data_IF_818672687930
#
_entry.id   IF_818672687930
#
_cell.length_a   1.000
_cell.length_b   1.000
_cell.length_c   1.000
_cell.angle_alpha   90.00
_cell.angle_beta   90.00
_cell.angle_gamma   90.00
#
_symmetry.space_group_name_H-M   'P 1'
#
loop_
_entity.id
_entity.type
_entity.pdbx_description
1 polymer ?
#
# COMPACT_ATOMS: atom_id res chain seq x y z
N UNK A 1 -4.44 15.11 12.87
CA UNK A 1 -3.43 15.37 13.95
C UNK A 1 -2.43 16.82 13.45
N UNK A 2 -1.67 17.17 13.99
CA UNK A 2 -1.29 18.66 14.42
C UNK A 2 -0.26 18.45 15.26
N UNK A 3 0.89 19.31 14.71
CA UNK A 3 2.44 19.61 15.34
C UNK A 3 2.25 21.43 15.31
N UNK A 4 2.72 21.29 16.66
CA UNK A 4 3.19 22.62 17.56
C UNK A 4 4.66 22.65 17.90
N UNK A 5 5.44 23.52 17.66
CA UNK A 5 6.77 23.59 17.73
C UNK A 5 7.13 24.83 18.78
N UNK A 6 7.90 24.15 19.91
CA UNK A 6 7.97 25.30 20.85
C UNK A 6 9.90 25.09 20.65
N UNK A 7 10.39 26.75 21.91
CA UNK A 7 11.83 26.64 21.84
C UNK A 7 12.22 24.76 22.36
N UNK A 8 11.18 24.73 23.35
CA UNK A 8 11.89 23.45 24.18
C UNK A 8 11.17 21.94 24.29
N UNK A 9 10.06 22.12 23.74
CA UNK A 9 9.17 20.84 23.70
C UNK A 9 8.39 20.62 21.86
N UNK A 10 8.20 19.63 21.60
CA UNK A 10 6.86 19.71 20.76
C UNK A 10 5.65 19.10 20.80
N UNK A 11 4.72 20.29 20.50
CA UNK A 11 2.84 19.13 21.04
C UNK A 11 2.64 18.87 19.88
N UNK A 12 2.04 17.90 19.92
CA UNK A 12 1.52 16.77 19.17
C UNK A 12 0.23 16.62 19.84
N UNK A 13 -0.75 16.91 18.85
CA UNK A 13 -2.33 16.75 18.97
C UNK A 13 -3.09 15.23 17.94
N UNK A 14 -3.33 14.42 18.80
CA UNK A 14 -3.96 13.08 17.81
C UNK A 14 -5.14 12.78 18.17
N UNK A 15 -6.49 13.29 17.14
CA UNK A 15 -8.03 12.70 18.41
C UNK A 15 -8.38 13.58 19.23
N UNK A 16 -7.74 14.75 19.26
CA UNK A 16 -8.02 15.53 20.40
C UNK A 16 -7.11 15.55 21.53
N UNK A 17 -6.08 14.86 22.02
CA UNK A 17 -5.43 14.48 22.80
C UNK A 17 -3.87 14.84 22.65
N UNK A 18 -3.81 16.24 23.30
CA UNK A 18 -2.06 16.66 23.20
C UNK A 18 -1.71 15.98 24.21
N UNK A 19 -0.07 15.38 23.42
CA UNK A 19 1.11 15.01 23.98
C UNK A 19 2.36 16.08 24.18
N UNK A 20 3.17 16.09 25.08
CA UNK A 20 4.00 17.53 25.14
C UNK A 20 5.33 16.13 25.26
N UNK A 21 6.00 16.49 23.84
CA UNK A 21 7.19 15.82 23.47
C UNK A 21 8.52 16.32 23.63
N UNK A 22 9.22 15.85 24.56
CA UNK A 22 11.00 16.52 24.59
C UNK A 22 11.50 16.19 22.98
N UNK A 23 12.11 16.96 22.65
CA UNK A 23 12.74 16.72 21.31
C UNK A 23 13.52 15.46 20.68
N UNK A 24 14.40 14.84 21.96
CA UNK A 24 14.82 13.41 21.49
C UNK A 24 13.50 12.26 21.46
N UNK A 25 12.24 12.83 22.44
CA UNK A 25 11.52 11.58 22.31
C UNK A 25 10.45 12.11 20.90
N UNK A 26 10.92 13.57 20.57
CA UNK A 26 9.54 13.70 18.88
C UNK A 26 10.80 12.81 17.83
N UNK A 27 11.74 13.27 18.18
CA UNK A 27 13.02 11.94 16.92
C UNK A 27 12.82 11.12 17.26
N UNK A 28 12.64 10.15 18.10
CA UNK A 28 12.44 8.60 18.29
C UNK A 28 10.52 8.20 17.83
N UNK A 29 10.01 9.12 17.89
CA UNK A 29 8.91 9.17 17.48
C UNK A 29 8.99 9.24 16.43
N UNK A 30 9.76 10.13 15.02
CA UNK A 30 9.78 10.37 14.42
C UNK A 30 10.13 9.13 13.36
N UNK A 31 11.45 8.31 14.43
CA UNK A 31 12.17 7.36 13.46
C UNK A 31 10.79 6.27 13.34
N UNK A 32 10.27 5.80 14.92
CA UNK A 32 9.47 5.09 15.13
C UNK A 32 7.92 5.15 14.07
N UNK A 33 7.88 6.26 13.72
CA UNK A 33 6.52 6.63 12.61
C UNK A 33 7.06 6.29 11.44
N UNK A 34 8.34 7.14 10.83
CA UNK A 34 9.09 6.12 10.09
C UNK A 34 9.31 5.00 9.58
N UNK A 35 9.50 4.10 10.76
CA UNK A 35 10.27 2.66 10.50
C UNK A 35 8.18 2.25 10.53
N UNK A 36 7.71 2.59 11.09
CA UNK A 36 5.60 2.03 10.51
C UNK A 36 5.70 2.46 9.92
N UNK A 37 5.69 3.44 9.48
CA UNK A 37 5.20 4.08 7.45
C UNK A 37 6.12 3.35 6.63
N UNK A 38 6.89 2.85 6.96
CA UNK A 38 8.03 2.02 6.02
C UNK A 38 7.83 0.32 6.09
N UNK A 39 5.99 0.04 6.34
CA UNK A 39 5.96 -1.18 6.39
C UNK A 39 5.46 -2.19 5.03
N UNK A 40 7.09 -2.82 4.85
CA UNK A 40 6.91 -4.07 4.38
C UNK A 40 6.04 -5.44 4.06
N UNK A 41 4.88 -5.38 3.93
CA UNK A 41 3.88 -6.96 4.53
C UNK A 41 4.16 -7.97 2.78
N UNK A 42 5.09 -9.16 3.65
CA UNK A 42 4.71 -9.82 2.73
C UNK A 42 3.61 -10.73 2.58
N UNK A 43 3.33 -10.85 1.35
CA UNK A 43 1.84 -12.00 0.94
C UNK A 43 2.68 -13.52 0.34
N UNK A 44 1.50 -14.12 -0.39
CA UNK A 44 1.93 -15.47 -0.55
C UNK A 44 2.70 -15.48 -1.59
N UNK A 45 2.51 -14.68 -2.85
CA UNK A 45 3.06 -14.29 -4.05
C UNK A 45 3.37 -13.01 -4.18
N UNK A 46 3.19 -11.87 -3.30
CA UNK A 46 3.02 -11.00 -3.96
C UNK A 46 3.90 -9.90 -2.26
N UNK A 47 3.93 -8.64 -2.70
CA UNK A 47 4.63 -8.00 -1.14
C UNK A 47 4.19 -6.55 -1.87
N UNK A 48 3.51 -5.87 -0.48
CA UNK A 48 3.33 -4.21 -0.35
C UNK A 48 4.44 -3.60 0.33
N UNK A 49 4.77 -2.62 -0.26
CA UNK A 49 5.89 -1.67 0.64
C UNK A 49 5.29 -0.53 0.93
N UNK A 50 5.13 0.59 2.17
CA UNK A 50 4.69 1.55 2.32
C UNK A 50 5.92 2.11 2.47
N UNK A 51 6.26 3.39 1.50
CA UNK A 51 7.56 3.85 1.60
C UNK A 51 7.17 5.39 2.11
N UNK A 52 8.30 6.27 2.43
CA UNK A 52 8.69 7.50 3.12
C UNK A 52 8.04 8.17 2.61
N UNK A 53 8.12 8.48 1.26
CA UNK A 53 7.71 9.39 0.07
C UNK A 53 6.31 9.31 -0.23
N UNK A 54 5.35 8.51 1.11
CA UNK A 54 4.07 7.82 0.42
C UNK A 54 3.29 7.03 -0.03
N UNK A 55 4.18 6.64 -1.36
CA UNK A 55 4.25 5.45 -2.48
C UNK A 55 4.29 4.56 -1.46
N UNK A 56 2.77 3.71 -2.33
CA UNK A 56 2.78 2.34 -2.06
C UNK A 56 3.44 1.70 -3.37
N UNK A 57 4.58 0.37 -3.19
CA UNK A 57 4.33 -0.78 -4.11
C UNK A 57 4.29 -2.21 -3.67
N UNK A 58 4.01 -2.46 -5.28
CA UNK A 58 3.75 -3.78 -5.32
C UNK A 58 4.32 -4.92 -6.09
N UNK A 59 5.56 -5.50 -5.41
CA UNK A 59 6.46 -6.24 -5.82
C UNK A 59 5.65 -7.76 -5.87
N UNK A 60 6.86 -8.54 -6.97
CA UNK A 60 6.69 -10.42 -6.59
C UNK A 60 7.54 -10.44 -5.33
N UNK A 61 7.00 -11.52 -4.00
CA UNK A 61 7.74 -12.06 -3.44
C UNK A 61 9.19 -11.95 -3.32
N UNK A 62 9.20 -12.92 -4.05
CA UNK A 62 10.73 -13.88 -4.56
C UNK A 62 11.72 -12.84 -5.31
N UNK A 63 11.11 -11.88 -5.70
CA UNK A 63 12.31 -10.96 -6.68
C UNK A 63 13.08 -9.96 -5.95
N UNK A 64 13.94 -9.87 -5.76
CA UNK A 64 14.98 -8.77 -4.73
C UNK A 64 15.52 -7.34 -6.48
N UNK A 65 15.11 -8.05 -7.50
CA UNK A 65 15.34 -6.97 -8.50
C UNK A 65 13.91 -5.89 -8.78
N UNK A 66 14.39 -4.36 -7.98
CA UNK A 66 12.89 -3.40 -8.14
C UNK A 66 12.67 -3.85 -9.30
N UNK A 67 13.27 -3.95 -10.93
CA UNK A 67 12.66 -3.83 -12.14
C UNK A 67 11.53 -4.13 -13.04
N UNK A 68 10.92 -4.97 -11.90
CA UNK A 68 9.39 -5.51 -12.10
C UNK A 68 8.02 -5.17 -11.02
N UNK A 69 8.45 -3.88 -10.43
CA UNK A 69 7.49 -3.62 -9.35
C UNK A 69 6.47 -2.60 -9.94
N UNK A 70 4.87 -1.83 -9.41
CA UNK A 70 4.45 -1.10 -9.35
C UNK A 70 4.33 -0.05 -8.68
N UNK A 71 4.86 0.89 -8.62
CA UNK A 71 4.51 2.05 -7.60
C UNK A 71 3.37 2.71 -8.41
N UNK A 72 2.96 2.79 -6.77
CA UNK A 72 1.23 3.91 -6.85
C UNK A 72 2.14 4.96 -5.72
N UNK A 73 1.48 6.64 -6.06
CA UNK A 73 1.79 7.71 -5.55
C UNK A 73 1.23 7.22 -4.03
N UNK A 74 0.04 6.80 -4.06
CA UNK A 74 -0.28 6.59 -2.44
C UNK A 74 -0.97 5.01 -2.80
N UNK A 75 -1.39 4.39 -1.20
CA UNK A 75 -1.97 3.14 -1.76
C UNK A 75 -3.39 3.43 -1.70
N UNK A 76 -3.76 4.42 -1.27
CA UNK A 76 -5.36 5.09 -1.54
C UNK A 76 -5.35 5.35 -3.25
N UNK A 77 -4.51 5.37 -4.28
CA UNK A 77 -4.80 5.20 -5.05
C UNK A 77 -4.56 3.62 -5.88
N UNK A 78 -4.17 2.69 -5.22
CA UNK A 78 -4.19 1.33 -5.52
C UNK A 78 -5.80 0.70 -5.29
N UNK A 79 -6.11 1.93 -4.19
CA UNK A 79 -7.84 1.51 -3.92
C UNK A 79 -8.51 2.06 -5.09
N UNK A 80 -8.54 2.80 -5.20
CA UNK A 80 -9.11 3.83 -6.53
C UNK A 80 -9.28 2.61 -7.74
N UNK A 81 -8.18 2.32 -8.22
CA UNK A 81 -7.79 1.70 -9.29
C UNK A 81 -8.90 0.12 -8.48
N UNK A 82 -8.74 -0.63 -7.76
CA UNK A 82 -9.62 -1.63 -7.17
C UNK A 82 -11.32 -0.97 -7.60
N UNK A 83 -11.63 -0.39 -7.00
CA UNK A 83 -13.37 0.43 -7.05
C UNK A 83 -13.75 0.62 -8.72
N UNK A 84 -12.57 1.00 -9.08
CA UNK A 84 -13.15 1.12 -10.95
C UNK A 84 -12.76 0.06 -11.25
N UNK A 85 -13.02 -1.23 -11.35
CA UNK A 85 -12.50 -2.55 -12.01
C UNK A 85 -13.92 -3.17 -11.53
N UNK A 86 -14.43 -4.19 -12.75
CA UNK A 86 -15.99 -4.73 -12.00
C UNK A 86 -15.81 -5.46 -11.01
N UNK A 87 -16.63 -6.09 -11.08
CA UNK A 87 -17.10 -7.41 -10.39
C UNK A 87 -16.35 -8.63 -10.44
N UNK A 88 -16.07 -9.06 -11.80
CA UNK A 88 -15.36 -9.72 -12.50
C UNK A 88 -13.99 -9.06 -13.42
N UNK A 89 -13.13 -9.19 -12.74
CA UNK A 89 -11.68 -8.77 -13.60
C UNK A 89 -10.72 -9.87 -13.77
N UNK A 90 -10.11 -9.46 -14.98
CA UNK A 90 -8.82 -10.03 -15.88
C UNK A 90 -7.56 -9.49 -15.67
N UNK A 91 -6.96 -9.63 -16.05
CA UNK A 91 -5.38 -8.80 -16.78
C UNK A 91 -5.79 -7.90 -17.80
N UNK A 92 -6.89 -8.03 -18.58
CA UNK A 92 -7.55 -7.48 -19.47
C UNK A 92 -7.90 -5.99 -18.62
N UNK A 93 -9.25 -6.31 -18.41
CA UNK A 93 -9.38 -4.92 -16.80
C UNK A 93 -8.28 -4.13 -16.19
N UNK A 94 -7.02 -4.50 -15.66
CA UNK A 94 -6.34 -3.62 -15.08
C UNK A 94 -5.40 -3.43 -16.49
N UNK A 95 -5.43 -3.89 -17.57
CA UNK A 95 -4.17 -2.94 -18.76
C UNK A 95 -5.34 -1.89 -18.92
N UNK A 96 -6.88 -1.46 -19.24
CA UNK A 96 -7.23 -0.49 -19.21
C UNK A 96 -7.20 0.52 -18.66
N UNK A 97 -6.10 0.97 -17.38
CA UNK A 97 -5.85 1.86 -16.48
C UNK A 97 -4.71 2.44 -16.88
N UNK A 98 -3.87 1.68 -17.62
CA UNK A 98 -2.74 2.21 -18.35
C UNK A 98 -1.60 0.90 -17.64
N UNK A 99 -1.29 0.11 -16.91
CA UNK A 99 -0.81 -0.87 -16.50
C UNK A 99 -0.38 -1.66 -17.41
N UNK A 100 1.07 -1.95 -17.93
CA UNK A 100 1.40 -3.03 -19.02
C UNK A 100 2.08 -4.36 -18.60
N UNK A 101 1.46 -5.03 -19.13
CA UNK A 101 2.75 -6.70 -19.73
C UNK A 101 2.59 -7.27 -18.12
N UNK A 102 3.20 -7.97 -17.35
CA UNK A 102 3.59 -9.24 -16.44
C UNK A 102 2.76 -8.41 -15.04
N UNK A 103 2.69 -7.53 -14.99
CA UNK A 103 2.57 -6.30 -13.79
C UNK A 103 1.21 -6.39 -13.74
N UNK A 104 0.47 -6.40 -14.67
CA UNK A 104 -1.10 -6.91 -14.41
C UNK A 104 -1.45 -7.67 -13.69
N UNK A 105 -1.02 -9.14 -14.14
CA UNK A 105 -1.00 -10.38 -13.23
C UNK A 105 -0.85 -10.22 -11.68
N UNK A 106 0.08 -9.80 -11.41
CA UNK A 106 0.92 -8.77 -10.38
C UNK A 106 -0.13 -8.47 -9.43
N UNK A 107 -0.74 -7.69 -10.02
CA UNK A 107 -1.97 -6.81 -9.50
C UNK A 107 -3.25 -7.79 -8.86
N UNK A 108 -3.48 -8.64 -9.76
CA UNK A 108 -4.52 -10.07 -9.49
C UNK A 108 -4.16 -10.57 -8.34
N UNK A 109 -2.99 -10.80 -7.95
CA UNK A 109 -2.63 -11.54 -6.85
C UNK A 109 -2.43 -10.92 -5.95
N UNK A 110 -1.98 -9.65 -6.12
CA UNK A 110 -1.94 -8.97 -4.87
C UNK A 110 -3.22 -8.39 -4.16
N UNK A 111 -4.21 -7.84 -4.79
CA UNK A 111 -5.05 -7.74 -4.43
C UNK A 111 -6.30 -8.89 -4.25
N UNK A 112 -6.30 -9.93 -4.67
CA UNK A 112 -6.40 -11.11 -3.76
C UNK A 112 -6.33 -11.43 -2.91
N UNK A 113 -4.40 -11.22 -2.44
CA UNK A 113 -4.06 -11.51 -1.16
C UNK A 113 -3.93 -10.89 0.06
N UNK A 114 -3.95 -9.51 -0.41
CA UNK A 114 -4.21 -7.98 0.43
C UNK A 114 -5.53 -8.18 1.01
N UNK A 115 -5.79 -8.17 2.79
CA UNK A 115 -6.90 -8.00 3.44
C UNK A 115 -8.16 -6.79 3.47
N UNK A 116 -7.25 -6.03 2.66
CA UNK A 116 -8.12 -4.40 2.58
C UNK A 116 -8.64 -4.13 1.12
N UNK A 117 -8.43 -5.53 0.25
CA UNK A 117 -9.61 -5.51 -0.99
C UNK A 117 -10.44 -7.15 -0.73
N UNK A 118 -11.74 -6.98 -0.46
CA UNK A 118 -12.80 -7.60 -0.60
C UNK A 118 -12.79 -8.86 -2.28
N UNK A 119 -12.09 -9.45 -2.40
CA UNK A 119 -11.87 -10.40 -3.69
C UNK A 119 -11.03 -11.46 -3.56
N UNK A 120 -11.62 -12.60 -4.55
CA UNK A 120 -10.55 -13.85 -4.55
C UNK A 120 -10.67 -14.09 -5.92
N UNK A 121 -9.16 -15.07 -6.26
CA UNK A 121 -9.46 -15.40 -7.05
C UNK A 121 -10.13 -17.06 -7.67
N UNK A 122 -10.93 -16.74 -8.78
CA UNK A 122 -11.77 -17.58 -9.32
C UNK A 122 -11.73 -18.59 -10.50
N UNK A 123 -10.32 -18.46 -10.88
CA UNK A 123 -10.14 -18.79 -12.10
C UNK A 123 -8.66 -19.06 -11.88
N UNK A 124 -7.31 -20.05 -12.25
CA UNK A 124 -6.25 -19.79 -12.81
C UNK A 124 -5.42 -19.18 -14.11
N UNK A 125 -6.76 -19.95 -15.26
CA UNK A 125 -6.18 -19.47 -16.60
C UNK A 125 -7.48 -19.23 -17.63
N UNK A 126 -7.82 -18.39 -18.11
CA UNK A 126 -7.21 -16.90 -17.72
C UNK A 126 -7.14 -16.74 -15.92
N UNK A 127 -6.11 -15.85 -15.52
CA UNK A 127 -6.36 -15.44 -14.43
C UNK A 127 -7.13 -14.45 -13.92
N UNK A 128 -8.16 -14.93 -13.48
CA UNK A 128 -9.36 -13.90 -13.38
C UNK A 128 -9.90 -14.04 -11.69
N UNK A 129 -9.95 -12.55 -10.90
CA UNK A 129 -10.80 -12.16 -9.84
C UNK A 129 -12.13 -12.19 -9.66
N UNK A 130 -12.60 -11.75 -8.55
CA UNK A 130 -14.16 -11.63 -8.53
C UNK A 130 -13.93 -11.06 -6.82
N UNK A 131 -14.91 -10.06 -6.85
CA UNK A 131 -14.83 -9.21 -5.84
C UNK A 131 -16.21 -9.56 -5.03
N UNK A 132 -16.00 -9.96 -3.54
CA UNK A 132 -16.73 -10.19 -2.67
C UNK A 132 -17.63 -9.05 -1.87
N UNK A 133 -19.17 -9.74 -2.69
CA UNK A 133 -20.06 -8.73 -2.35
C UNK A 133 -20.24 -8.53 -0.87
#
# INVERSE_FOLDING_TARGET
>A
MTVTTDSDSILVDVDGRTCELSRDAAADLQEAIGDALTERREFFRTAGEYRTDGSYVVSRKAADSAGNAKVFDSFEELRRLYDRLPDEFSAEEVGRTGITGSRRHMLIRHLAEHPAFDCSITRRNPLTAEKEG
#
